data_IF_711472545841
#
_entry.id   IF_711472545841
#
_cell.length_a   1.000
_cell.length_b   1.000
_cell.length_c   1.000
_cell.angle_alpha   90.00
_cell.angle_beta   90.00
_cell.angle_gamma   90.00
#
_symmetry.space_group_name_H-M   'P 1'
#
loop_
_entity.id
_entity.type
_entity.pdbx_description
1 polymer ?
#
# COMPACT_ATOMS: atom_id res chain seq x y z
N UNK A 1 19.30 5.66 10.73
CA UNK A 1 19.06 6.96 10.57
C UNK A 1 17.56 7.06 9.80
N UNK A 2 17.15 8.64 9.43
CA UNK A 2 15.71 8.40 9.03
C UNK A 2 15.82 9.19 7.65
N UNK A 3 15.58 8.17 6.78
CA UNK A 3 15.84 8.34 5.20
C UNK A 3 15.08 9.94 4.84
N UNK A 4 15.61 11.08 3.96
CA UNK A 4 14.97 12.11 3.61
C UNK A 4 13.95 11.32 2.60
N UNK A 5 12.93 12.15 1.97
CA UNK A 5 12.80 12.14 0.43
C UNK A 5 13.02 13.17 -0.65
N UNK A 6 14.12 13.04 -1.35
CA UNK A 6 13.88 13.99 -2.09
C UNK A 6 13.59 14.69 -3.43
N UNK A 7 13.22 15.72 -3.89
CA UNK A 7 12.15 16.07 -4.55
C UNK A 7 13.34 17.36 -5.83
N UNK A 8 12.85 17.02 -7.06
CA UNK A 8 13.79 18.07 -7.91
C UNK A 8 12.46 19.24 -8.87
N UNK A 9 12.91 20.31 -8.82
CA UNK A 9 11.91 21.26 -9.44
C UNK A 9 12.92 21.56 -10.89
N UNK A 10 12.77 21.79 -11.82
CA UNK A 10 13.26 21.99 -13.21
C UNK A 10 12.78 23.30 -13.80
N UNK A 11 13.46 24.71 -13.43
CA UNK A 11 13.18 25.91 -14.38
C UNK A 11 13.24 26.05 -16.19
N UNK A 12 12.68 26.27 -16.49
CA UNK A 12 12.57 26.37 -18.14
C UNK A 12 14.31 27.17 -18.13
N UNK A 13 14.76 28.11 -17.97
CA UNK A 13 16.14 28.20 -17.66
C UNK A 13 17.14 27.54 -17.40
N UNK A 14 16.94 26.09 -17.37
CA UNK A 14 17.80 25.11 -16.78
C UNK A 14 18.46 24.74 -15.56
N UNK A 15 17.61 26.09 -15.06
CA UNK A 15 18.48 26.06 -13.15
C UNK A 15 17.43 24.57 -12.43
N UNK A 16 18.05 24.16 -11.77
CA UNK A 16 17.20 23.26 -10.67
C UNK A 16 17.20 23.48 -9.05
N UNK A 17 15.88 23.25 -7.97
CA UNK A 17 15.76 23.57 -7.21
C UNK A 17 15.73 22.13 -6.55
N UNK A 18 16.35 21.55 -5.01
CA UNK A 18 15.85 20.70 -4.82
C UNK A 18 15.62 21.08 -3.39
N UNK A 19 14.30 20.25 -2.93
CA UNK A 19 13.57 20.06 -1.73
C UNK A 19 13.60 18.79 -1.06
N UNK A 20 13.90 18.56 0.07
CA UNK A 20 14.08 17.23 0.76
C UNK A 20 13.24 17.88 1.90
N UNK A 21 12.23 16.25 2.54
CA UNK A 21 11.46 16.12 3.34
C UNK A 21 11.43 14.80 4.53
N UNK A 22 11.75 15.31 5.37
CA UNK A 22 11.48 14.00 6.64
C UNK A 22 10.46 14.08 7.70
N UNK A 23 9.49 12.66 8.12
CA UNK A 23 8.88 13.01 9.51
C UNK A 23 10.23 12.87 10.93
N UNK A 24 10.29 13.27 11.82
CA UNK A 24 11.10 12.47 12.51
C UNK A 24 10.38 12.14 13.75
N UNK A 25 11.26 11.64 14.51
CA UNK A 25 10.46 10.22 15.71
C UNK A 25 10.01 11.45 16.65
N UNK A 26 9.59 12.46 16.94
CA UNK A 26 9.09 13.33 17.84
C UNK A 26 7.96 14.17 16.96
N UNK A 27 7.39 13.35 15.96
CA UNK A 27 6.28 13.68 15.12
C UNK A 27 6.17 14.98 14.55
N UNK A 28 7.55 15.72 14.56
CA UNK A 28 7.47 17.03 13.60
C UNK A 28 8.00 16.61 12.19
N UNK A 29 7.90 17.49 11.09
CA UNK A 29 8.74 17.55 9.60
C UNK A 29 9.75 18.30 9.55
N UNK A 30 10.68 18.16 9.39
CA UNK A 30 11.74 18.66 8.91
C UNK A 30 12.17 18.51 7.11
N UNK A 31 11.90 20.27 6.96
CA UNK A 31 11.84 20.09 5.30
C UNK A 31 13.47 20.97 5.12
N UNK A 32 14.52 20.86 4.33
CA UNK A 32 15.52 21.40 3.97
C UNK A 32 15.26 21.65 2.09
N UNK A 33 15.81 22.69 1.49
CA UNK A 33 16.04 23.10 -0.07
C UNK A 33 17.16 24.04 -0.09
N UNK A 34 16.90 23.92 -1.41
CA UNK A 34 18.44 24.42 -2.13
C UNK A 34 18.40 24.83 -3.23
N UNK A 35 19.47 25.39 -4.23
CA UNK A 35 19.54 24.81 -5.36
C UNK A 35 20.30 23.81 -5.44
N UNK A 36 19.95 22.72 -6.76
CA UNK A 36 20.33 21.25 -6.84
C UNK A 36 22.19 21.52 -6.86
N UNK A 37 22.33 21.05 -5.55
CA UNK A 37 23.70 20.78 -5.37
C UNK A 37 23.98 19.66 -4.04
N UNK A 38 25.20 19.57 -3.73
CA UNK A 38 25.43 18.82 -2.76
C UNK A 38 24.75 19.11 -1.32
N UNK A 39 24.43 19.87 -1.07
CA UNK A 39 24.13 20.82 -0.12
C UNK A 39 22.67 21.58 -0.22
N UNK A 40 21.56 21.05 1.05
CA UNK A 40 20.96 21.91 1.32
C UNK A 40 20.34 22.79 2.34
N UNK A 41 20.83 24.23 1.89
CA UNK A 41 21.32 25.23 3.30
C UNK A 41 19.79 25.42 3.87
N UNK A 42 19.01 25.61 3.30
CA UNK A 42 17.58 25.83 3.74
C UNK A 42 16.92 25.20 4.85
N UNK A 43 16.24 25.13 6.01
CA UNK A 43 15.70 24.34 6.62
C UNK A 43 14.54 24.54 7.61
N UNK A 44 13.52 24.01 7.71
CA UNK A 44 12.30 24.39 8.45
C UNK A 44 11.86 23.14 9.22
N UNK A 45 11.77 23.56 10.16
CA UNK A 45 10.69 22.34 11.27
C UNK A 45 9.86 22.90 11.57
N UNK A 46 8.32 21.97 11.65
CA UNK A 46 6.93 22.26 11.68
C UNK A 46 6.29 21.04 12.25
N UNK A 47 5.55 21.53 13.61
CA UNK A 47 4.19 20.54 13.90
C UNK A 47 3.08 20.51 13.51
N UNK A 48 1.84 19.62 13.49
CA UNK A 48 0.61 19.35 13.37
C UNK A 48 0.37 19.79 11.44
N UNK A 49 1.75 19.57 10.68
CA UNK A 49 1.14 19.67 9.27
C UNK A 49 1.30 17.79 8.59
N UNK A 50 0.74 16.98 7.90
CA UNK A 50 1.23 15.70 7.90
C UNK A 50 1.55 16.07 6.33
N UNK A 51 3.21 15.21 6.52
CA UNK A 51 4.22 14.89 5.63
C UNK A 51 3.29 14.80 4.11
N UNK A 52 2.44 14.28 3.87
CA UNK A 52 2.04 13.75 2.53
C UNK A 52 1.02 15.11 2.06
N UNK A 53 -0.02 16.59 3.43
CA UNK A 53 0.17 17.08 2.40
C UNK A 53 1.15 18.11 1.86
N UNK A 54 2.05 18.35 2.68
CA UNK A 54 3.21 19.23 1.81
C UNK A 54 3.76 18.41 1.04
N UNK A 55 4.45 17.29 0.44
CA UNK A 55 4.56 16.49 -0.79
C UNK A 55 3.50 16.74 -1.81
N UNK A 56 2.12 16.97 -1.50
CA UNK A 56 1.39 16.84 -2.92
C UNK A 56 0.87 18.28 -3.03
N UNK A 57 1.60 19.49 -2.06
CA UNK A 57 1.68 21.15 -2.11
C UNK A 57 2.55 20.75 -3.23
N UNK A 58 4.12 20.21 -2.85
CA UNK A 58 5.26 20.43 -4.00
C UNK A 58 5.37 19.64 -5.06
N UNK A 59 4.54 18.74 -5.28
CA UNK A 59 3.96 17.72 -6.43
C UNK A 59 3.32 18.93 -7.45
N UNK A 60 1.76 19.31 -7.03
CA UNK A 60 1.09 20.40 -7.80
C UNK A 60 2.28 21.55 -7.99
N UNK A 61 3.22 21.68 -7.67
CA UNK A 61 4.20 23.13 -8.22
C UNK A 61 5.01 22.61 -8.78
N UNK A 62 5.04 21.13 -9.63
CA UNK A 62 5.82 20.65 -10.76
C UNK A 62 7.30 19.67 -9.91
N UNK A 63 7.22 19.88 -8.58
CA UNK A 63 8.57 18.92 -8.12
C UNK A 63 8.18 17.58 -8.29
N UNK A 64 9.14 16.92 -8.75
CA UNK A 64 9.43 15.42 -8.98
C UNK A 64 10.27 14.80 -8.05
N UNK A 65 9.54 13.53 -7.74
CA UNK A 65 10.97 12.83 -6.53
C UNK A 65 12.19 12.13 -7.38
N UNK A 66 13.13 12.34 -6.63
CA UNK A 66 14.38 11.62 -7.29
C UNK A 66 14.60 10.49 -6.30
N UNK A 67 14.84 10.79 -4.97
CA UNK A 67 15.58 9.38 -4.33
C UNK A 67 15.43 9.88 -2.94
N UNK A 68 15.02 8.33 -1.85
CA UNK A 68 15.70 8.61 -0.55
C UNK A 68 17.25 8.84 -0.12
N UNK A 69 17.18 9.66 0.32
CA UNK A 69 18.65 10.06 0.88
C UNK A 69 19.08 10.43 2.18
N UNK A 70 19.88 10.19 2.49
CA UNK A 70 20.48 10.81 3.91
C UNK A 70 20.92 11.88 4.08
N UNK A 71 20.60 13.30 4.22
CA UNK A 71 21.09 14.41 4.68
C UNK A 71 21.79 14.44 6.46
N UNK A 72 22.87 14.80 5.83
CA UNK A 72 23.46 15.29 7.90
C UNK A 72 22.90 16.58 8.31
N UNK A 73 23.55 16.81 9.37
CA UNK A 73 23.31 18.07 10.23
C UNK A 73 23.74 19.53 9.46
N UNK A 74 24.63 19.28 8.67
CA UNK A 74 24.88 20.24 8.12
C UNK A 74 24.67 21.08 6.31
N UNK A 75 23.49 20.00 5.93
CA UNK A 75 22.56 19.80 4.92
C UNK A 75 23.21 18.90 3.40
N UNK A 76 24.64 18.33 3.55
CA UNK A 76 25.10 17.65 2.42
C UNK A 76 23.86 16.58 2.65
N UNK A 77 23.64 16.37 1.10
CA UNK A 77 23.11 15.14 0.74
C UNK A 77 24.06 13.68 0.43
N UNK A 78 24.21 13.09 0.62
CA UNK A 78 24.56 11.77 1.03
C UNK A 78 23.78 10.64 -0.17
N UNK A 79 24.15 10.58 -1.45
CA UNK A 79 23.65 9.45 -2.09
C UNK A 79 24.14 8.26 -1.96
N UNK A 80 23.32 7.19 -1.82
CA UNK A 80 23.98 5.84 -1.79
C UNK A 80 25.01 5.54 -2.53
N UNK A 81 26.34 4.61 -1.82
CA UNK A 81 27.21 4.65 -2.82
C UNK A 81 27.26 3.67 -3.77
N UNK A 82 26.96 2.90 -4.99
CA UNK A 82 26.73 2.02 -5.86
C UNK A 82 27.66 0.69 -5.11
N UNK A 83 28.84 0.95 -4.89
CA UNK A 83 30.05 0.26 -4.93
C UNK A 83 30.47 -0.55 -3.34
N UNK A 84 29.57 -0.36 -2.83
CA UNK A 84 29.58 -0.65 -1.25
C UNK A 84 28.31 -1.82 -0.79
N UNK A 85 28.13 -2.59 -0.93
CA UNK A 85 27.35 -3.93 -0.90
C UNK A 85 27.44 -4.01 1.28
N UNK A 86 26.29 -2.92 1.16
CA UNK A 86 26.45 -2.83 2.35
C UNK A 86 25.17 -4.37 3.19
N UNK A 87 25.55 -4.53 4.26
CA UNK A 87 24.31 -5.74 5.11
C UNK A 87 23.02 -5.54 4.77
N UNK A 88 22.57 -6.10 4.30
CA UNK A 88 21.01 -6.39 3.69
C UNK A 88 20.17 -4.70 4.26
N UNK A 89 20.40 -3.71 3.77
CA UNK A 89 19.45 -3.06 4.14
C UNK A 89 17.96 -3.26 3.73
N UNK A 90 17.08 -3.12 4.51
CA UNK A 90 15.55 -3.87 4.06
C UNK A 90 15.11 -2.79 3.24
N UNK A 91 15.46 -3.19 2.01
CA UNK A 91 14.52 -2.86 0.93
C UNK A 91 13.48 -2.85 0.79
N UNK A 92 12.38 -1.69 1.54
CA UNK A 92 11.17 -1.75 1.42
C UNK A 92 10.44 -1.99 0.26
N UNK A 93 10.57 -3.33 -0.21
CA UNK A 93 9.85 -4.26 -1.29
C UNK A 93 8.36 -3.76 -1.43
N UNK A 94 8.16 -3.78 -2.35
CA UNK A 94 6.48 -3.41 -2.67
C UNK A 94 5.94 -4.83 -3.74
N UNK A 95 5.25 -4.62 -3.78
CA UNK A 95 3.89 -5.65 -3.94
C UNK A 95 3.47 -4.92 -5.46
N UNK A 96 4.05 -5.87 -6.30
CA UNK A 96 3.11 -5.00 -7.93
C UNK A 96 1.87 -5.66 -7.74
N UNK A 97 0.44 -4.97 -8.63
CA UNK A 97 -0.10 -5.57 -8.82
C UNK A 97 -1.06 -4.49 -10.40
N UNK A 98 -1.59 -5.51 -10.95
CA UNK A 98 -2.46 -5.10 -12.30
C UNK A 98 -3.62 -5.69 -12.35
N UNK A 99 -4.69 -5.05 -12.56
CA UNK A 99 -6.13 -5.42 -13.38
C UNK A 99 -6.64 -4.84 -14.36
N UNK A 100 -6.83 -6.03 -15.68
CA UNK A 100 -7.09 -5.54 -16.76
C UNK A 100 -8.71 -6.13 -16.97
N UNK A 101 -9.49 -5.17 -17.03
CA UNK A 101 -10.87 -5.60 -17.30
C UNK A 101 -11.30 -5.58 -18.45
N UNK A 102 -11.84 -6.33 -19.43
CA UNK A 102 -12.64 -6.76 -20.98
C UNK A 102 -14.13 -7.61 -20.19
N UNK A 103 -14.41 -7.45 -19.15
CA UNK A 103 -16.11 -8.06 -18.97
C UNK A 103 -17.31 -7.44 -19.63
N UNK A 104 -18.47 -7.87 -19.64
CA UNK A 104 -19.35 -7.51 -19.83
C UNK A 104 -20.03 -6.87 -18.96
N UNK A 105 -20.83 -5.90 -19.65
CA UNK A 105 -21.31 -4.67 -18.25
C UNK A 105 -21.91 -5.69 -16.96
N UNK A 106 -22.87 -7.11 -16.55
CA UNK A 106 -22.89 -7.83 -16.24
C UNK A 106 -22.33 -7.76 -15.07
N UNK A 107 -21.25 -8.25 -15.75
CA UNK A 107 -19.93 -9.27 -15.09
C UNK A 107 -19.11 -7.60 -14.14
N UNK A 108 -19.17 -6.38 -14.92
CA UNK A 108 -18.93 -5.31 -14.47
C UNK A 108 -19.96 -4.95 -12.86
N UNK A 109 -20.56 -4.78 -12.70
CA UNK A 109 -21.96 -4.55 -12.32
C UNK A 109 -21.63 -5.91 -10.59
N UNK A 110 -21.32 -6.82 -11.04
CA UNK A 110 -21.11 -7.87 -9.99
C UNK A 110 -19.74 -8.17 -9.35
N UNK A 111 -18.90 -7.43 -10.12
CA UNK A 111 -17.49 -6.99 -9.65
C UNK A 111 -17.43 -5.66 -9.00
N UNK A 112 -17.99 -4.65 -9.20
CA UNK A 112 -18.76 -3.80 -8.39
C UNK A 112 -19.06 -3.90 -7.33
N UNK A 113 -20.51 -4.98 -7.18
CA UNK A 113 -20.81 -5.01 -5.96
C UNK A 113 -20.27 -6.02 -4.74
N UNK A 114 -19.24 -6.84 -5.59
CA UNK A 114 -18.35 -7.47 -4.35
C UNK A 114 -16.75 -6.65 -4.35
N UNK A 115 -16.48 -5.43 -4.44
CA UNK A 115 -15.82 -4.60 -4.38
C UNK A 115 -16.60 -4.23 -3.37
N UNK A 116 -17.38 -3.64 -3.40
CA UNK A 116 -18.02 -2.90 -2.45
C UNK A 116 -18.60 -3.46 -0.77
N UNK A 117 -18.67 -4.95 -0.91
CA UNK A 117 -19.06 -5.64 -0.33
C UNK A 117 -17.66 -6.22 0.98
N UNK A 118 -16.78 -5.90 0.17
CA UNK A 118 -15.13 -6.24 0.53
C UNK A 118 -14.98 -5.33 1.74
N UNK A 119 -15.10 -3.41 0.33
CA UNK A 119 -14.75 -2.64 1.66
C UNK A 119 -15.10 -2.64 2.74
N UNK A 120 -16.81 -2.89 2.18
CA UNK A 120 -17.81 -3.01 3.86
C UNK A 120 -17.58 -3.53 5.66
N UNK A 121 -16.59 -4.50 4.61
CA UNK A 121 -16.15 -5.96 5.44
C UNK A 121 -14.76 -4.69 6.14
N UNK A 122 -13.72 -5.06 5.39
CA UNK A 122 -12.81 -4.34 5.60
C UNK A 122 -13.12 -2.97 6.94
N UNK A 123 -13.95 -2.27 6.79
CA UNK A 123 -14.22 -1.45 7.70
C UNK A 123 -14.84 -1.16 8.82
N UNK A 124 -15.33 -2.86 8.85
CA UNK A 124 -15.87 -3.15 9.93
C UNK A 124 -15.37 -4.03 10.74
N UNK A 125 -13.92 -3.70 10.59
CA UNK A 125 -12.75 -4.78 11.52
C UNK A 125 -12.53 -3.57 12.36
N UNK A 126 -12.49 -4.29 13.98
CA UNK A 126 -12.60 -3.20 14.75
C UNK A 126 -10.72 -2.32 14.78
N UNK A 127 -9.79 -2.82 14.01
CA UNK A 127 -8.42 -2.04 14.10
C UNK A 127 -8.37 -1.38 13.20
N UNK A 128 -9.45 -1.40 12.24
CA UNK A 128 -9.59 -0.32 10.73
C UNK A 128 -9.47 1.25 11.16
N UNK A 129 -10.19 1.53 12.10
CA UNK A 129 -10.05 2.78 12.71
C UNK A 129 -8.98 3.00 13.74
N UNK A 130 -8.20 2.04 13.74
CA UNK A 130 -7.05 2.78 14.48
C UNK A 130 -5.91 2.82 13.92
N UNK A 131 -5.55 1.91 12.45
CA UNK A 131 -4.64 2.06 11.67
C UNK A 131 -4.43 3.58 10.93
N UNK A 132 -3.14 4.15 11.83
CA UNK A 132 -2.71 5.58 10.59
C UNK A 132 -2.11 5.10 9.72
N UNK A 133 -2.85 4.02 8.36
CA UNK A 133 -2.00 3.31 7.10
C UNK A 133 -2.41 5.07 6.06
N UNK A 134 -1.74 5.17 5.24
CA UNK A 134 -1.73 6.36 4.23
C UNK A 134 -2.93 5.25 3.50
N UNK A 135 -4.00 6.03 3.42
CA UNK A 135 -5.13 5.33 2.63
C UNK A 135 -4.54 4.53 1.06
N UNK A 136 -4.88 3.43 0.93
CA UNK A 136 -4.57 2.52 -0.08
C UNK A 136 -5.68 3.37 -1.29
N UNK A 137 -5.81 4.44 -1.65
CA UNK A 137 -6.67 4.72 -3.02
C UNK A 137 -6.92 3.74 -3.93
N UNK A 138 -6.86 2.64 -4.03
CA UNK A 138 -6.96 1.51 -4.78
C UNK A 138 -8.45 0.85 -4.55
N UNK A 139 -8.89 1.11 -3.33
CA UNK A 139 -10.30 0.27 -3.52
C UNK A 139 -11.59 1.62 -3.78
N UNK A 140 -11.25 2.86 -3.78
CA UNK A 140 -12.24 3.77 -4.75
C UNK A 140 -12.39 3.68 -5.63
N UNK A 141 -10.86 3.35 -6.57
CA UNK A 141 -10.80 3.72 -7.75
C UNK A 141 -11.03 2.38 -8.31
N UNK A 142 -11.01 1.70 -8.03
CA UNK A 142 -11.55 0.35 -8.35
C UNK A 142 -13.30 0.02 -8.37
N UNK A 143 -13.40 0.42 -7.78
CA UNK A 143 -14.97 0.72 -7.51
C UNK A 143 -15.93 1.48 -8.54
N UNK A 144 -15.24 2.65 -8.65
CA UNK A 144 -15.54 3.97 -9.76
C UNK A 144 -15.30 3.27 -11.27
N UNK A 145 -14.02 2.77 -11.38
CA UNK A 145 -14.24 2.19 -12.90
C UNK A 145 -14.97 0.84 -13.08
N UNK A 146 -15.37 -0.09 -12.05
CA UNK A 146 -16.13 -1.71 -12.11
C UNK A 146 -17.63 -1.05 -12.44
N UNK A 147 -17.67 0.40 -11.42
CA UNK A 147 -19.32 0.78 -11.74
C UNK A 147 -19.59 1.46 -13.30
N UNK A 148 -18.52 2.31 -14.19
CA UNK A 148 -18.76 2.90 -15.44
C UNK A 148 -19.04 2.19 -16.24
N UNK A 149 -18.72 0.26 -16.58
CA UNK A 149 -18.89 -0.77 -16.78
C UNK A 149 -18.47 -0.44 -18.16
N UNK A 150 -17.41 0.08 -18.44
CA UNK A 150 -16.54 0.39 -19.28
C UNK A 150 -15.04 -0.74 -19.17
N UNK A 151 -14.65 -1.00 -20.42
CA UNK A 151 -13.31 -1.61 -19.95
C UNK A 151 -12.06 -0.63 -19.49
N UNK A 152 -11.48 -0.92 -18.57
CA UNK A 152 -10.70 -0.42 -18.06
C UNK A 152 -8.70 -1.94 -17.37
N UNK A 153 -7.73 -0.76 -16.90
CA UNK A 153 -6.72 -1.11 -16.88
C UNK A 153 -5.94 -0.59 -16.03
N UNK A 154 -6.01 -1.05 -14.82
CA UNK A 154 -5.06 -0.36 -13.43
C UNK A 154 -3.99 -1.28 -13.35
N UNK A 155 -3.15 -0.11 -12.51
CA UNK A 155 -2.13 -0.95 -12.05
C UNK A 155 -1.22 0.06 -10.19
N UNK A 156 -0.74 -0.78 -9.90
CA UNK A 156 -0.16 -0.11 -8.60
C UNK A 156 0.71 -1.07 -7.94
N UNK A 157 1.29 -0.47 -6.52
CA UNK A 157 2.14 -0.56 -5.98
C UNK A 157 1.54 -1.24 -4.52
N UNK A 158 1.58 -2.09 -3.69
CA UNK A 158 1.04 -2.26 -2.08
C UNK A 158 2.86 -2.46 -1.42
N UNK A 159 2.62 -1.28 -0.52
CA UNK A 159 3.81 -0.98 0.77
C UNK A 159 3.80 -1.48 1.48
N UNK A 160 4.51 -1.88 2.80
CA UNK A 160 4.76 -2.35 3.68
C UNK A 160 3.78 -1.75 4.88
N UNK A 161 4.16 0.20 4.16
CA UNK A 161 3.22 0.83 5.39
C UNK A 161 1.77 1.16 4.80
N UNK A 162 1.18 0.57 3.61
CA UNK A 162 -0.55 0.37 3.55
C UNK A 162 -0.85 -0.97 4.42
N UNK A 163 0.20 -1.46 5.16
CA UNK A 163 -0.69 -2.94 5.51
C UNK A 163 -0.89 -4.17 4.84
N UNK A 164 -1.44 -5.51 5.67
CA UNK A 164 -1.77 -6.41 4.62
C UNK A 164 -3.23 -6.06 3.65
N UNK A 165 -3.86 -5.62 4.07
CA UNK A 165 -5.54 -5.36 3.81
C UNK A 165 -5.30 -5.22 2.09
N UNK A 166 -4.81 -3.93 1.24
CA UNK A 166 -4.85 -3.75 0.08
C UNK A 166 -4.67 -5.29 -0.76
N UNK A 167 -3.58 -6.09 0.06
CA UNK A 167 -3.08 -7.06 -0.56
C UNK A 167 -3.99 -8.14 -0.42
N UNK A 168 -4.95 -8.35 0.76
CA UNK A 168 -6.07 -9.65 0.95
C UNK A 168 -7.42 -9.24 0.27
N UNK A 169 -7.26 -7.98 -0.34
CA UNK A 169 -8.50 -7.49 -0.74
C UNK A 169 -8.58 -7.66 -2.47
N UNK A 170 -7.15 -7.92 -3.16
CA UNK A 170 -6.47 -8.22 -4.29
C UNK A 170 -6.70 -10.09 -4.53
N UNK A 171 -6.54 -10.48 -3.55
CA UNK A 171 -6.49 -11.52 -3.48
C UNK A 171 -7.72 -12.15 -3.39
N UNK A 172 -8.79 -11.44 -2.94
CA UNK A 172 -10.21 -11.67 -2.63
C UNK A 172 -11.12 -11.70 -4.09
N UNK A 173 -11.00 -10.73 -4.76
CA UNK A 173 -11.04 -10.57 -6.31
C UNK A 173 -10.38 -11.66 -6.91
N UNK A 174 -9.16 -11.84 -6.64
CA UNK A 174 -8.36 -12.82 -8.00
C UNK A 174 -9.28 -14.25 -7.78
N UNK A 175 -9.89 -14.63 -6.26
CA UNK A 175 -10.00 -16.08 -5.85
C UNK A 175 -11.47 -16.20 -6.70
N UNK A 176 -12.68 -15.28 -7.10
CA UNK A 176 -13.49 -15.22 -7.42
C UNK A 176 -13.45 -15.65 -8.79
N UNK A 177 -13.05 -14.99 -9.46
CA UNK A 177 -12.01 -15.45 -11.41
C UNK A 177 -13.24 -14.63 -11.90
N UNK A 178 -13.56 -13.71 -11.66
CA UNK A 178 -14.74 -13.31 -12.75
C UNK A 178 -14.49 -12.98 -14.40
N UNK A 179 -14.91 -13.61 -15.07
CA UNK A 179 -14.97 -13.75 -16.51
C UNK A 179 -14.72 -12.26 -17.44
N UNK A 180 -13.42 -12.23 -17.88
CA UNK A 180 -12.94 -11.28 -18.47
C UNK A 180 -12.54 -10.34 -17.41
N UNK A 181 -12.27 -10.71 -16.42
CA UNK A 181 -11.38 -9.44 -15.39
C UNK A 181 -10.11 -10.69 -14.99
N UNK A 182 -8.84 -9.83 -15.44
CA UNK A 182 -7.61 -10.68 -14.75
C UNK A 182 -6.90 -9.99 -13.69
N UNK A 183 -6.63 -10.11 -12.83
CA UNK A 183 -5.94 -9.70 -11.46
C UNK A 183 -4.27 -10.10 -11.62
N UNK A 184 -3.58 -9.83 -11.94
CA UNK A 184 -2.21 -9.85 -11.32
C UNK A 184 -1.25 -9.52 -10.30
N UNK A 185 -0.91 -9.99 -9.40
CA UNK A 185 0.03 -9.72 -8.41
C UNK A 185 0.87 -10.20 -7.90
N UNK A 186 2.65 -9.77 -8.61
CA UNK A 186 3.66 -10.04 -8.22
C UNK A 186 4.49 -9.18 -6.97
N UNK A 187 5.56 -10.59 -6.27
CA UNK A 187 6.75 -9.42 -5.75
C UNK A 187 7.71 -8.78 -6.37
N UNK A 188 8.61 -8.48 -5.68
CA UNK A 188 9.46 -7.18 -6.46
C UNK A 188 10.39 -8.39 -6.92
N UNK A 189 10.65 -9.34 -6.67
CA UNK A 189 11.49 -10.61 -7.38
C UNK A 189 10.99 -11.02 -9.02
N UNK A 190 9.54 -10.14 -9.19
CA UNK A 190 8.93 -10.85 -10.38
C UNK A 190 7.92 -11.97 -10.08
N UNK A 191 8.17 -12.73 -9.43
CA UNK A 191 7.59 -13.73 -9.00
C UNK A 191 5.80 -13.38 -8.54
N UNK A 192 5.15 -14.13 -9.46
CA UNK A 192 3.72 -13.53 -9.64
C UNK A 192 2.91 -14.68 -8.41
N UNK A 193 2.13 -14.09 -7.35
CA UNK A 193 1.41 -14.12 -6.41
C UNK A 193 0.30 -15.22 -6.53
N UNK A 194 0.06 -16.05 -6.06
CA UNK A 194 -1.01 -17.50 -6.16
C UNK A 194 -2.32 -16.87 -5.82
N UNK A 195 -3.56 -17.30 -6.39
CA UNK A 195 -4.80 -17.56 -5.43
C UNK A 195 -4.53 -17.89 -3.98
N UNK A 196 -3.98 -18.63 -3.76
CA UNK A 196 -4.21 -19.61 -2.72
C UNK A 196 -3.03 -18.91 -1.26
N UNK A 197 -3.77 -18.33 -0.27
CA UNK A 197 -3.14 -17.69 0.51
C UNK A 197 -2.36 -18.50 1.94
N UNK A 198 -2.63 -19.75 1.77
CA UNK A 198 -1.63 -20.70 1.82
C UNK A 198 -0.51 -20.74 2.01
N UNK A 199 -0.13 -20.95 0.11
CA UNK A 199 1.06 -21.00 -0.34
C UNK A 199 1.69 -19.51 0.20
N UNK A 200 1.24 -18.47 -0.02
CA UNK A 200 1.95 -16.98 0.39
C UNK A 200 2.43 -16.25 1.47
N UNK A 201 3.30 -17.91 2.21
CA UNK A 201 4.05 -17.62 3.19
C UNK A 201 5.19 -16.16 3.39
N UNK A 202 5.93 -16.18 2.13
CA UNK A 202 6.82 -15.08 1.99
C UNK A 202 6.01 -13.74 2.10
N UNK A 203 4.90 -13.78 1.43
CA UNK A 203 3.67 -12.07 1.59
C UNK A 203 3.60 -12.02 2.89
N UNK A 204 3.12 -12.99 3.65
CA UNK A 204 2.65 -12.57 4.96
C UNK A 204 4.03 -11.70 6.12
N UNK A 205 5.08 -12.59 5.50
CA UNK A 205 6.30 -12.15 6.23
C UNK A 205 6.71 -11.01 5.51
N UNK A 206 6.13 -10.58 4.66
CA UNK A 206 6.69 -8.85 4.14
C UNK A 206 5.60 -8.24 4.93
N UNK A 207 4.44 -8.45 5.37
CA UNK A 207 3.96 -7.18 6.26
C UNK A 207 3.77 -7.94 7.26
N UNK A 208 4.94 -8.40 7.96
CA UNK A 208 5.43 -9.01 9.57
C UNK A 208 4.31 -9.44 10.30
N UNK A 209 3.20 -10.28 9.33
CA UNK A 209 2.28 -10.97 10.09
C UNK A 209 2.35 -12.32 9.46
N UNK A 210 1.37 -13.19 10.03
CA UNK A 210 1.12 -14.47 9.61
C UNK A 210 -0.55 -14.50 9.40
N UNK A 211 -0.72 -16.06 8.92
CA UNK A 211 -2.18 -16.72 8.55
C UNK A 211 -2.87 -16.44 10.26
N UNK A 212 -2.50 -16.94 10.94
CA UNK A 212 -3.18 -17.18 12.54
C UNK A 212 -3.37 -15.35 12.85
N UNK A 213 -2.57 -14.69 12.60
CA UNK A 213 -2.91 -13.28 12.68
C UNK A 213 -4.19 -12.54 12.23
N UNK A 214 -3.99 -13.35 10.86
CA UNK A 214 -4.70 -12.69 9.87
C UNK A 214 -6.43 -13.46 9.38
N UNK A 215 -6.60 -14.96 10.29
CA UNK A 215 -7.26 -15.36 10.04
C UNK A 215 -8.63 -14.84 10.32
N UNK A 216 -8.86 -14.28 11.02
CA UNK A 216 -10.38 -13.60 11.00
C UNK A 216 -10.88 -13.11 10.01
N UNK A 217 -9.85 -12.03 9.07
CA UNK A 217 -10.17 -11.36 8.43
C UNK A 217 -10.09 -12.19 6.98
N UNK A 218 -9.41 -12.91 6.88
CA UNK A 218 -9.46 -14.21 5.57
C UNK A 218 -10.66 -14.62 5.76
N UNK A 219 -11.06 -15.38 6.94
CA UNK A 219 -12.00 -15.81 6.64
C UNK A 219 -13.69 -15.30 6.83
N UNK A 220 -13.63 -14.24 6.74
CA UNK A 220 -14.53 -13.09 6.61
C UNK A 220 -14.38 -11.85 5.28
N UNK A 221 -13.05 -12.22 4.65
CA UNK A 221 -13.44 -11.81 3.22
C UNK A 221 -13.56 -12.82 1.99
N UNK A 222 -14.11 -14.57 2.96
CA UNK A 222 -14.11 -15.56 2.04
C UNK A 222 -12.33 -16.36 1.60
N UNK A 223 -10.92 -15.97 1.85
CA UNK A 223 -9.92 -16.27 1.76
C UNK A 223 -9.81 -17.64 2.15
N UNK A 224 -10.48 -17.66 3.36
CA UNK A 224 -10.46 -18.79 4.25
C UNK A 224 -11.81 -19.42 4.41
N UNK A 225 -11.79 -20.92 4.73
CA UNK A 225 -13.26 -21.60 5.06
C UNK A 225 -12.67 -21.22 6.67
N UNK A 226 -13.91 -20.93 7.41
CA UNK A 226 -14.33 -20.55 8.66
C UNK A 226 -13.98 -22.08 9.45
N UNK A 227 -12.81 -21.50 10.65
CA UNK A 227 -12.64 -23.16 11.34
C UNK A 227 -14.12 -23.51 12.07
N UNK A 228 -13.77 -24.82 12.18
CA UNK A 228 -15.42 -25.60 12.42
C UNK A 228 -15.25 -25.56 14.23
N UNK A 229 -16.11 -25.20 14.91
CA UNK A 229 -16.71 -24.45 16.31
C UNK A 229 -17.13 -25.81 16.39
N UNK A 230 -16.46 -26.94 16.93
CA UNK A 230 -17.09 -27.91 17.57
C UNK A 230 -18.19 -27.33 18.93
N UNK A 231 -17.55 -26.40 19.37
CA UNK A 231 -18.61 -26.35 20.90
C UNK A 231 -19.29 -25.37 20.34
N UNK A 232 -19.65 -25.21 19.55
CA UNK A 232 -21.44 -24.43 18.99
C UNK A 232 -22.06 -24.99 18.64
N UNK A 233 -21.44 -26.82 17.59
CA UNK A 233 -22.04 -27.62 16.87
C UNK A 233 -22.72 -28.86 18.40
N UNK A 234 -21.56 -28.72 19.68
CA UNK A 234 -22.05 -29.43 20.51
C UNK A 234 -23.64 -29.25 21.22
N UNK A 235 -23.24 -27.56 21.69
CA UNK A 235 -24.20 -26.58 22.43
C UNK A 235 -25.37 -26.66 21.60
N UNK A 236 -25.86 -27.09 20.76
CA UNK A 236 -26.90 -26.96 20.07
C UNK A 236 -27.72 -28.49 19.80
N UNK A 237 -27.02 -29.28 20.01
CA UNK A 237 -27.35 -30.50 20.34
C UNK A 237 -28.29 -31.07 21.81
N UNK A 238 -27.34 -30.03 22.97
CA UNK A 238 -28.28 -30.57 24.21
C UNK A 238 -29.55 -29.87 24.33
N UNK A 239 -30.11 -28.95 23.15
CA UNK A 239 -31.65 -28.48 23.44
C UNK A 239 -32.46 -28.79 22.87
N UNK A 240 -32.14 -30.32 22.34
CA UNK A 240 -32.89 -31.14 21.87
C UNK A 240 -33.46 -32.12 22.49
N UNK A 241 -33.17 -32.00 23.81
CA UNK A 241 -33.36 -33.68 24.72
C UNK A 241 -34.36 -33.38 26.06
N UNK A 242 -35.25 -32.48 26.06
CA UNK A 242 -36.35 -32.83 27.13
C UNK A 242 -38.09 -32.41 26.20
#
# INVERSE_FOLDING_TARGET
>A
MAAWRLYRYRHSDGRSKDWAVRANADGAITTRWGRTAARLPGVSTRRGVRLFDLEKQKQAKGYVFVAEVEIDSEGHVLFPDPAKPDPPATSGGALYWHIDCRASQETCLALASEIRRLIDAIQSLPDYAVMPHPLWEGWQRLSDLALGAEPFSQSGQIKPGHGILPWLFLMALKQQAFAGVEIGIATESSREVSADLKAEQDVLDFFGTNLDQIRATAEMLGLLKPRLNLASVLSDTDDRWF
#
